data_IF_189868618455
#
_entry.id   IF_189868618455
#
_cell.length_a   1.000
_cell.length_b   1.000
_cell.length_c   1.000
_cell.angle_alpha   90.00
_cell.angle_beta   90.00
_cell.angle_gamma   90.00
#
_symmetry.space_group_name_H-M   'P 1'
#
loop_
_entity.id
_entity.type
_entity.pdbx_description
1 polymer ?
#
# COMPACT_ATOMS: atom_id res chain seq x y z
N UNK A 1 -35.37 -17.14 -0.06
CA UNK A 1 -34.39 -16.68 0.48
C UNK A 1 -33.65 -15.72 -0.15
N UNK A 2 -33.07 -14.08 0.28
CA UNK A 2 -32.43 -13.24 -0.30
C UNK A 2 -30.80 -13.57 0.05
N UNK A 3 -29.95 -13.83 -0.65
CA UNK A 3 -28.95 -14.07 -0.61
C UNK A 3 -27.88 -13.47 -0.87
N UNK A 4 -26.70 -12.63 0.14
CA UNK A 4 -25.68 -11.73 -0.12
C UNK A 4 -24.47 -11.93 -0.08
N UNK A 5 -23.45 -11.52 -0.53
CA UNK A 5 -22.46 -11.06 -0.80
C UNK A 5 -21.45 -10.06 -0.19
N UNK A 6 -21.40 -10.61 1.22
CA UNK A 6 -20.97 -9.38 1.93
C UNK A 6 -19.28 -9.76 2.84
N UNK A 7 -19.04 -8.84 3.06
CA UNK A 7 -17.65 -8.80 4.00
C UNK A 7 -17.75 -8.93 5.86
N UNK A 8 -17.42 -9.97 6.23
CA UNK A 8 -17.59 -10.58 7.57
C UNK A 8 -16.06 -10.29 7.95
N UNK A 9 -16.08 -9.12 9.40
CA UNK A 9 -14.88 -8.77 10.00
C UNK A 9 -14.55 -9.33 10.72
N UNK A 10 -12.50 -10.02 10.51
CA UNK A 10 -12.20 -11.13 11.35
C UNK A 10 -10.64 -9.75 11.94
N UNK A 11 -9.58 -10.13 12.65
CA UNK A 11 -8.72 -9.50 12.75
C UNK A 11 -8.55 -8.79 14.19
N UNK A 12 -7.61 -8.34 14.46
CA UNK A 12 -7.47 -7.44 15.95
C UNK A 12 -8.01 -6.36 16.21
N UNK A 13 -8.18 -5.49 17.13
CA UNK A 13 -8.56 -3.97 17.52
C UNK A 13 -8.19 -3.00 16.30
N UNK A 14 -7.11 -3.12 15.66
CA UNK A 14 -6.29 -2.18 14.96
C UNK A 14 -6.16 -2.49 13.42
N UNK A 15 -6.02 -3.58 13.42
CA UNK A 15 -5.77 -4.78 12.16
C UNK A 15 -6.81 -5.12 11.69
N UNK A 16 -7.84 -4.94 10.90
CA UNK A 16 -8.85 -5.20 9.92
C UNK A 16 -8.32 -6.00 9.25
N UNK A 17 -8.95 -7.51 9.09
CA UNK A 17 -8.73 -8.33 7.95
C UNK A 17 -10.30 -8.95 7.93
N UNK A 18 -10.62 -9.30 6.45
CA UNK A 18 -12.52 -9.39 6.03
C UNK A 18 -12.15 -10.47 5.11
N UNK A 19 -13.35 -11.58 5.39
CA UNK A 19 -13.58 -12.42 4.50
C UNK A 19 -14.70 -12.34 3.66
N UNK A 20 -14.88 -12.52 2.35
CA UNK A 20 -15.98 -12.17 1.51
C UNK A 20 -16.79 -13.55 1.64
N UNK A 21 -18.07 -13.76 2.22
CA UNK A 21 -18.46 -14.28 2.22
C UNK A 21 -20.32 -14.36 1.61
N UNK A 22 -20.31 -15.84 1.73
CA UNK A 22 -22.14 -15.64 1.25
C UNK A 22 -22.57 -15.81 2.25
N UNK A 23 -23.89 -15.09 2.92
CA UNK A 23 -24.75 -15.14 4.52
C UNK A 23 -25.99 -14.59 3.26
N UNK A 24 -27.23 -15.59 4.60
CA UNK A 24 -28.57 -14.86 4.32
C UNK A 24 -28.18 -13.42 4.93
N UNK A 25 -29.39 -12.70 3.97
CA UNK A 25 -29.67 -10.80 4.69
C UNK A 25 -29.54 -11.21 5.99
N UNK A 26 -30.80 -11.86 6.72
CA UNK A 26 -31.27 -11.98 8.25
C UNK A 26 -29.68 -11.98 9.30
N UNK A 27 -28.50 -12.85 8.52
CA UNK A 27 -28.09 -13.04 9.38
C UNK A 27 -26.65 -11.94 9.90
N UNK A 28 -26.61 -12.10 11.41
CA UNK A 28 -25.32 -10.76 11.78
C UNK A 28 -24.72 -11.05 11.18
N UNK A 29 -23.48 -9.59 10.75
CA UNK A 29 -22.55 -9.65 9.93
C UNK A 29 -21.35 -10.67 10.11
N UNK A 30 -20.99 -11.25 11.58
CA UNK A 30 -20.10 -11.85 11.63
C UNK A 30 -20.35 -13.23 11.86
N UNK A 31 -21.94 -13.46 11.59
CA UNK A 31 -22.44 -14.86 12.12
C UNK A 31 -22.11 -15.79 11.17
N UNK A 32 -23.32 -16.78 10.83
CA UNK A 32 -23.23 -17.91 10.50
C UNK A 32 -23.15 -17.41 8.84
N UNK A 33 -22.36 -18.09 7.93
CA UNK A 33 -22.40 -18.29 6.72
C UNK A 33 -22.40 -19.35 5.62
N UNK A 34 -23.12 -19.24 4.82
CA UNK A 34 -23.14 -20.42 3.57
C UNK A 34 -21.86 -20.79 2.87
N UNK A 35 -21.17 -20.00 2.53
CA UNK A 35 -19.91 -20.33 2.11
C UNK A 35 -18.80 -19.12 1.69
N UNK A 36 -17.18 -19.27 1.92
CA UNK A 36 -16.32 -18.07 2.11
C UNK A 36 -15.69 -18.36 0.88
N UNK A 37 -15.46 -17.48 -0.18
CA UNK A 37 -15.23 -17.38 -1.42
C UNK A 37 -13.74 -16.60 -1.48
N UNK A 38 -13.77 -15.99 0.04
CA UNK A 38 -12.18 -15.47 -0.41
C UNK A 38 -12.14 -14.93 0.78
N UNK A 39 -10.81 -13.94 0.61
CA UNK A 39 -9.96 -12.61 1.15
C UNK A 39 -9.84 -11.56 1.45
N UNK A 40 -9.94 -10.48 2.12
CA UNK A 40 -9.62 -9.06 1.52
C UNK A 40 -9.03 -8.27 2.85
N UNK A 41 -8.12 -7.86 2.28
CA UNK A 41 -6.62 -7.30 3.22
C UNK A 41 -6.53 -6.30 3.25
N UNK A 42 -7.26 -4.93 3.58
CA UNK A 42 -7.25 -3.70 3.50
C UNK A 42 -5.86 -2.90 3.98
N UNK A 43 -4.92 -3.61 4.58
CA UNK A 43 -3.54 -3.23 5.36
C UNK A 43 -2.41 -2.97 4.89
N UNK A 44 -2.72 -3.92 3.39
CA UNK A 44 -1.59 -3.98 2.21
C UNK A 44 -2.02 -2.77 1.39
N UNK A 45 -0.87 -1.91 0.68
CA UNK A 45 -1.11 -0.89 -0.78
C UNK A 45 -0.17 -1.47 -1.71
N UNK A 46 -0.63 -1.85 -2.56
CA UNK A 46 -1.87 -2.12 -2.70
C UNK A 46 -3.13 -3.01 -1.46
N UNK A 47 -4.20 -3.05 -1.85
CA UNK A 47 -5.12 -4.11 -0.83
C UNK A 47 -4.92 -5.12 -1.69
N UNK A 48 -4.65 -6.38 -0.68
CA UNK A 48 -4.42 -7.51 -1.49
C UNK A 48 -6.18 -8.04 -0.75
N UNK A 49 -6.28 -8.59 -2.36
CA UNK A 49 -7.72 -9.71 -2.75
C UNK A 49 -7.20 -11.26 -2.85
N UNK A 50 -7.67 -12.02 -2.31
CA UNK A 50 -7.81 -13.34 -2.71
C UNK A 50 -9.15 -13.79 -2.95
N UNK A 51 -9.57 -14.56 -4.03
CA UNK A 51 -10.71 -14.84 -4.42
C UNK A 51 -10.94 -16.03 -5.58
N UNK A 52 -11.65 -16.81 -4.91
CA UNK A 52 -12.22 -18.01 -5.80
C UNK A 52 -12.95 -17.32 -7.09
N UNK A 53 -12.83 -17.56 -8.00
CA UNK A 53 -13.76 -16.88 -8.98
C UNK A 53 -14.50 -17.24 -9.70
N UNK A 54 -14.63 -18.57 -10.07
CA UNK A 54 -15.25 -19.73 -10.44
C UNK A 54 -16.59 -19.80 -8.96
N UNK A 55 -16.21 -19.56 -8.02
CA UNK A 55 -17.27 -19.64 -6.90
C UNK A 55 -17.98 -18.46 -6.78
N UNK A 56 -17.23 -16.96 -6.92
CA UNK A 56 -18.08 -15.86 -6.90
C UNK A 56 -18.98 -16.19 -8.45
N UNK A 57 -18.50 -16.01 -9.57
CA UNK A 57 -18.87 -15.47 -10.69
C UNK A 57 -20.77 -16.74 -10.60
N UNK A 58 -20.24 -17.98 -10.12
CA UNK A 58 -21.51 -19.00 -10.06
C UNK A 58 -22.70 -18.25 -9.01
N UNK A 59 -22.24 -17.79 -7.77
CA UNK A 59 -22.70 -17.19 -6.90
C UNK A 59 -23.83 -15.59 -7.54
N UNK A 60 -22.91 -14.67 -8.17
CA UNK A 60 -23.59 -13.65 -8.88
C UNK A 60 -24.33 -14.13 -9.70
N UNK A 61 -24.33 -15.48 -10.85
CA UNK A 61 -25.27 -16.00 -11.77
C UNK A 61 -26.21 -16.28 -11.17
N UNK A 62 -26.09 -16.90 -10.22
CA UNK A 62 -27.49 -17.76 -9.20
C UNK A 62 -28.28 -16.30 -8.60
N UNK A 63 -27.84 -15.28 -8.53
CA UNK A 63 -28.72 -13.80 -8.08
C UNK A 63 -28.32 -13.77 -6.82
N UNK A 64 -26.98 -13.78 -6.10
CA UNK A 64 -26.20 -13.62 -4.84
C UNK A 64 -26.25 -12.06 -5.29
N UNK A 65 -26.87 -10.84 -4.23
CA UNK A 65 -26.91 -9.88 -4.19
C UNK A 65 -25.48 -9.27 -3.01
N UNK A 66 -23.87 -8.69 -4.16
CA UNK A 66 -23.06 -8.02 -3.46
C UNK A 66 -23.31 -6.72 -2.45
N UNK A 67 -22.65 -6.51 -1.91
CA UNK A 67 -23.09 -5.17 -0.86
C UNK A 67 -22.00 -4.03 -1.75
N UNK A 68 -21.97 -3.03 -1.62
CA UNK A 68 -21.50 -2.17 -3.00
C UNK A 68 -19.92 -2.45 -2.64
N UNK A 69 -19.62 -2.43 -1.28
CA UNK A 69 -17.95 -2.71 -1.34
C UNK A 69 -17.20 -4.26 -1.84
N UNK A 70 -17.98 -5.16 -2.02
CA UNK A 70 -17.49 -5.91 -2.76
C UNK A 70 -17.95 -6.43 -4.13
N UNK A 71 -19.28 -5.45 -4.40
CA UNK A 71 -19.71 -5.09 -5.74
C UNK A 71 -18.24 -4.85 -6.67
N UNK A 72 -17.86 -3.73 -5.97
CA UNK A 72 -16.36 -2.92 -6.13
C UNK A 72 -15.35 -3.78 -6.47
N UNK A 73 -15.39 -4.81 -5.06
CA UNK A 73 -13.91 -5.88 -6.05
C UNK A 73 -13.94 -6.99 -6.75
N UNK A 74 -15.52 -7.17 -6.97
CA UNK A 74 -15.77 -8.04 -8.14
C UNK A 74 -15.87 -7.65 -9.24
N UNK A 75 -15.93 -5.96 -9.36
CA UNK A 75 -15.33 -5.69 -10.61
C UNK A 75 -13.97 -5.37 -10.95
N UNK A 76 -12.85 -5.25 -9.77
CA UNK A 76 -12.31 -5.07 -9.98
C UNK A 76 -11.48 -6.83 -10.34
N UNK A 77 -11.77 -7.80 -10.07
CA UNK A 77 -11.63 -8.79 -10.22
C UNK A 77 -12.16 -9.68 -11.59
N UNK A 78 -13.36 -8.39 -12.06
CA UNK A 78 -13.42 -9.29 -13.88
C UNK A 78 -14.74 -9.97 -13.27
N UNK A 79 -15.33 -10.25 -11.84
CA UNK A 79 -16.41 -11.35 -12.11
C UNK A 79 -17.56 -10.71 -12.46
N UNK A 80 -18.01 -9.42 -12.34
CA UNK A 80 -18.89 -8.33 -12.81
C UNK A 80 -18.74 -8.02 -14.82
N UNK A 81 -17.26 -8.33 -15.14
CA UNK A 81 -17.58 -8.08 -16.32
C UNK A 81 -18.15 -9.50 -17.21
N UNK A 82 -17.54 -10.70 -16.42
CA UNK A 82 -17.79 -11.71 -17.07
C UNK A 82 -18.99 -11.96 -16.59
N UNK A 83 -20.01 -12.01 -15.74
CA UNK A 83 -21.41 -12.08 -15.25
C UNK A 83 -22.28 -11.53 -16.77
N UNK A 84 -21.53 -10.38 -17.35
CA UNK A 84 -22.07 -9.67 -18.30
C UNK A 84 -22.11 -10.35 -19.71
N UNK A 85 -20.92 -10.41 -19.98
CA UNK A 85 -20.25 -11.33 -21.24
C UNK A 85 -20.82 -13.02 -21.40
N UNK A 86 -21.35 -13.37 -20.25
CA UNK A 86 -22.28 -14.47 -19.96
C UNK A 86 -23.78 -14.05 -20.37
N UNK A 87 -24.17 -12.95 -20.22
CA UNK A 87 -25.39 -12.61 -20.15
C UNK A 87 -25.63 -12.75 -21.77
N UNK A 88 -24.65 -12.01 -22.38
CA UNK A 88 -24.77 -11.52 -23.65
C UNK A 88 -24.46 -13.11 -24.57
N UNK A 89 -23.83 -14.39 -23.87
CA UNK A 89 -23.53 -15.39 -24.78
C UNK A 89 -25.03 -15.70 -24.89
N UNK A 90 -25.64 -15.64 -23.83
CA UNK A 90 -27.38 -16.88 -23.08
C UNK A 90 -28.06 -15.55 -24.28
N UNK A 91 -28.06 -13.90 -24.94
CA UNK A 91 -29.20 -13.62 -25.43
C UNK A 91 -28.39 -14.07 -26.76
N UNK A 92 -27.42 -14.41 -27.38
CA UNK A 92 -27.21 -14.71 -28.57
C UNK A 92 -26.87 -13.50 -29.34
N UNK A 93 -25.97 -12.45 -29.07
CA UNK A 93 -25.32 -11.39 -28.97
C UNK A 93 -23.74 -11.71 -29.42
N UNK A 94 -23.29 -12.65 -29.24
CA UNK A 94 -21.55 -13.31 -29.75
C UNK A 94 -22.04 -14.52 -28.93
N UNK A 95 -20.61 -15.21 -29.21
CA UNK A 95 -20.56 -16.20 -29.15
C UNK A 95 -19.10 -16.48 -27.28
N UNK A 96 -19.24 -17.55 -27.51
CA UNK A 96 -18.37 -17.95 -26.00
C UNK A 96 -17.32 -17.54 -26.08
N UNK A 97 -16.47 -18.14 -27.14
CA UNK A 97 -15.19 -17.70 -27.36
C UNK A 97 -15.27 -16.24 -27.87
N UNK A 98 -15.65 -15.42 -28.06
CA UNK A 98 -15.75 -13.94 -28.12
C UNK A 98 -15.79 -13.16 -26.83
N UNK A 99 -16.62 -13.55 -25.96
CA UNK A 99 -16.77 -13.78 -24.57
C UNK A 99 -15.49 -13.52 -23.81
N UNK A 100 -14.54 -14.75 -23.88
CA UNK A 100 -13.62 -15.44 -23.48
C UNK A 100 -12.33 -14.42 -23.92
N UNK A 101 -12.04 -13.91 -25.19
CA UNK A 101 -11.06 -12.98 -25.76
C UNK A 101 -11.34 -11.60 -25.21
N UNK A 102 -12.41 -11.23 -25.19
CA UNK A 102 -12.86 -9.45 -24.33
C UNK A 102 -12.60 -9.41 -22.97
N UNK A 103 -13.01 -11.20 -22.21
CA UNK A 103 -12.23 -10.70 -20.95
C UNK A 103 -10.74 -11.12 -20.73
N UNK A 104 -10.21 -11.86 -21.61
CA UNK A 104 -8.67 -11.62 -21.41
C UNK A 104 -8.09 -10.40 -21.57
N UNK A 105 -8.64 -9.63 -23.30
CA UNK A 105 -8.22 -8.76 -23.83
C UNK A 105 -8.28 -7.42 -22.21
N UNK A 106 -9.37 -7.13 -21.33
CA UNK A 106 -9.35 -6.18 -20.35
C UNK A 106 -8.89 -7.06 -19.34
N UNK A 107 -8.31 -8.27 -18.91
CA UNK A 107 -7.44 -8.75 -17.75
C UNK A 107 -6.03 -8.02 -18.14
N UNK A 108 -6.01 -8.27 -19.05
CA UNK A 108 -4.07 -7.66 -20.36
C UNK A 108 -4.27 -6.16 -20.21
N UNK A 109 -5.13 -5.42 -19.98
CA UNK A 109 -5.49 -4.19 -20.09
C UNK A 109 -5.04 -3.60 -18.52
N UNK A 110 -5.85 -4.41 -17.78
CA UNK A 110 -5.81 -3.99 -15.87
C UNK A 110 -4.58 -4.29 -15.76
N UNK A 111 -4.05 -5.22 -16.05
CA UNK A 111 -2.56 -5.77 -15.68
C UNK A 111 -1.39 -4.82 -15.95
N UNK A 112 -1.26 -4.53 -17.02
CA UNK A 112 -0.25 -3.43 -18.17
C UNK A 112 -0.77 -2.08 -17.14
N UNK A 113 -1.62 -1.97 -16.57
CA UNK A 113 -2.04 -0.17 -16.06
C UNK A 113 -1.45 -0.68 -14.10
N UNK A 114 -1.90 -2.19 -13.91
CA UNK A 114 -1.19 -1.90 -12.50
C UNK A 114 0.29 -1.87 -12.27
N UNK A 115 1.11 -3.10 -13.51
CA UNK A 115 2.00 -2.59 -13.30
C UNK A 115 2.73 -1.02 -13.50
N UNK A 116 2.21 -0.18 -14.32
CA UNK A 116 2.46 0.84 -15.08
C UNK A 116 2.81 1.63 -13.63
N UNK A 117 1.89 1.34 -12.97
CA UNK A 117 1.54 2.21 -11.95
C UNK A 117 2.18 1.88 -10.53
N UNK A 118 2.74 0.54 -10.62
CA UNK A 118 3.73 -0.09 -9.21
C UNK A 118 4.87 0.66 -9.85
N UNK A 119 5.67 0.69 -10.80
CA UNK A 119 6.62 1.15 -11.62
C UNK A 119 6.73 2.49 -11.36
N UNK A 120 5.50 3.32 -11.68
CA UNK A 120 5.71 5.15 -10.93
C UNK A 120 5.67 5.46 -9.58
N UNK A 121 5.24 4.09 -8.98
CA UNK A 121 5.72 4.57 -7.23
C UNK A 121 6.61 4.22 -6.81
N UNK A 122 7.17 3.13 -7.28
CA UNK A 122 8.58 2.67 -7.08
C UNK A 122 9.82 3.27 -7.69
N UNK A 123 9.50 4.67 -8.76
CA UNK A 123 10.51 5.73 -9.57
C UNK A 123 10.59 6.97 -8.39
N UNK A 124 9.08 6.90 -8.15
CA UNK A 124 8.90 8.14 -6.74
C UNK A 124 9.37 7.89 -5.62
N UNK A 125 9.24 6.80 -5.51
CA UNK A 125 9.91 6.58 -4.11
C UNK A 125 11.47 6.51 -4.23
N UNK A 126 12.12 5.88 -5.22
CA UNK A 126 13.34 6.17 -5.14
C UNK A 126 14.10 7.74 -5.21
N UNK A 127 13.46 8.64 -6.14
CA UNK A 127 13.60 10.01 -6.21
C UNK A 127 13.44 10.53 -5.18
N UNK A 128 12.19 10.43 -4.67
CA UNK A 128 12.05 10.87 -2.91
C UNK A 128 13.15 10.85 -1.81
N UNK A 129 13.85 9.19 -2.14
CA UNK A 129 14.97 8.56 -1.08
C UNK A 129 15.88 9.36 -1.68
N UNK A 130 16.09 9.70 -2.69
CA UNK A 130 17.62 10.03 -3.03
C UNK A 130 17.70 11.72 -2.70
N UNK A 131 16.64 12.18 -2.82
CA UNK A 131 16.31 13.61 -2.72
C UNK A 131 16.75 14.14 -1.28
N UNK A 132 16.44 12.94 -0.30
CA UNK A 132 16.21 13.04 1.01
C UNK A 132 17.62 12.96 1.52
N UNK A 133 18.61 11.84 0.97
CA UNK A 133 20.22 11.77 0.85
C UNK A 133 20.78 13.12 0.68
N UNK A 134 20.52 13.95 -0.17
CA UNK A 134 21.11 15.00 -1.07
C UNK A 134 20.73 16.07 0.30
N UNK A 135 19.70 16.15 0.51
CA UNK A 135 19.43 17.30 1.47
C UNK A 135 20.37 16.55 3.29
N UNK A 136 20.09 15.62 3.34
CA UNK A 136 20.99 14.98 4.67
C UNK A 136 22.43 15.37 4.41
N UNK A 137 22.75 15.15 3.44
CA UNK A 137 23.99 15.32 2.80
C UNK A 137 25.06 17.11 2.83
N UNK A 138 23.85 18.06 2.38
CA UNK A 138 24.21 19.13 2.59
C UNK A 138 24.08 19.51 4.21
N UNK A 139 23.22 19.10 5.12
CA UNK A 139 22.42 19.50 6.32
C UNK A 139 24.36 18.79 6.91
N UNK A 140 24.36 18.13 7.02
CA UNK A 140 25.94 17.08 7.64
C UNK A 140 27.00 17.93 7.05
N UNK A 141 26.88 18.65 6.00
CA UNK A 141 28.47 19.17 5.66
C UNK A 141 27.88 20.96 6.36
N UNK A 142 26.98 21.10 6.29
CA UNK A 142 26.76 22.53 7.22
C UNK A 142 27.44 22.47 9.08
N UNK A 143 26.91 20.69 9.18
CA UNK A 143 27.06 20.95 10.61
C UNK A 143 28.69 20.05 11.00
N UNK A 144 29.43 19.75 9.86
CA UNK A 144 30.96 19.47 9.83
C UNK A 144 31.66 20.64 9.93
N UNK A 145 31.00 21.88 9.36
CA UNK A 145 31.70 23.25 9.24
C UNK A 145 31.52 23.96 10.62
N UNK A 146 30.83 24.03 10.96
CA UNK A 146 30.33 24.38 12.41
C UNK A 146 31.34 23.92 13.46
N UNK A 147 30.88 22.22 13.58
CA UNK A 147 31.80 21.79 14.36
C UNK A 147 33.25 22.43 14.26
N UNK A 148 33.65 22.30 13.03
CA UNK A 148 35.26 22.43 12.52
C UNK A 148 35.55 23.87 13.16
N UNK A 149 34.65 24.75 12.72
CA UNK A 149 35.04 26.48 13.26
C UNK A 149 34.62 26.51 15.06
N UNK A 150 33.98 25.81 15.59
CA UNK A 150 33.93 25.66 17.32
C UNK A 150 35.11 24.53 17.66
N UNK A 151 35.62 23.88 17.08
CA UNK A 151 36.83 23.15 17.24
C UNK A 151 38.21 24.32 17.39
N UNK A 152 38.09 25.07 16.12
CA UNK A 152 39.15 25.75 15.74
C UNK A 152 38.86 27.12 16.75
N UNK A 153 37.66 27.75 17.13
CA UNK A 153 37.46 28.68 18.05
C UNK A 153 38.13 28.15 19.49
N UNK A 154 37.64 26.78 19.81
CA UNK A 154 38.42 26.32 21.38
C UNK A 154 39.77 26.35 21.61
N UNK A 155 40.49 25.67 20.47
CA UNK A 155 41.76 25.28 20.33
C UNK A 155 42.75 26.95 20.11
N UNK A 156 42.22 27.63 19.71
CA UNK A 156 42.42 28.94 19.99
C UNK A 156 42.03 29.63 20.92
N UNK A 157 41.18 29.54 21.74
CA UNK A 157 41.28 30.20 23.11
C UNK A 157 41.95 29.30 24.42
N UNK A 158 42.05 27.78 24.13
CA UNK A 158 42.95 27.22 24.87
C UNK A 158 44.24 27.61 24.88
N UNK A 159 45.21 27.84 23.68
CA UNK A 159 46.15 28.05 22.99
C UNK A 159 46.53 29.57 23.41
N UNK A 160 45.53 31.00 23.98
CA UNK A 160 45.68 32.13 24.67
C UNK A 160 45.85 31.86 26.39
N UNK A 161 44.74 30.74 26.53
CA UNK A 161 44.92 30.38 28.21
C UNK A 161 46.28 30.01 28.45
N UNK A 162 47.04 28.93 27.59
CA UNK A 162 47.69 28.47 27.94
C UNK A 162 49.11 29.52 28.18
N UNK A 163 49.36 30.16 26.74
CA UNK A 163 49.88 31.51 26.94
C UNK A 163 50.17 32.57 28.00
N UNK A 164 49.22 32.71 28.44
CA UNK A 164 48.77 33.78 29.59
C UNK A 164 49.40 33.00 30.64
N UNK A 165 48.77 31.96 30.84
CA UNK A 165 49.38 31.15 32.02
C UNK A 165 51.03 30.71 32.21
N UNK A 166 51.36 30.80 30.98
CA UNK A 166 53.11 30.57 31.09
C UNK A 166 53.74 32.14 31.43
N UNK A 167 52.89 33.07 30.79
CA UNK A 167 52.89 34.61 30.93
C UNK A 167 53.24 34.77 32.16
N UNK A 168 52.13 34.20 33.24
CA UNK A 168 52.34 34.56 34.56
C UNK A 168 53.17 34.06 35.12
N UNK A 169 53.51 32.46 34.70
CA UNK A 169 54.33 31.98 35.50
C UNK A 169 56.29 32.66 35.28
N UNK A 170 56.06 33.15 34.51
CA UNK A 170 57.63 33.76 33.90
C UNK A 170 57.55 35.14 34.37
N UNK A 171 56.92 35.85 35.27
CA UNK A 171 56.88 37.38 36.06
C UNK A 171 56.76 36.62 37.41
N UNK A 172 56.10 35.41 37.89
CA UNK A 172 56.53 35.14 39.43
C UNK A 172 58.34 34.57 39.83
N UNK A 173 58.79 34.40 38.21
CA UNK A 173 59.82 33.38 38.60
C UNK A 173 61.26 34.57 38.47
N UNK A 174 60.87 36.26 38.38
CA UNK A 174 61.54 37.26 38.18
C UNK A 174 61.48 38.32 38.84
N UNK A 175 60.73 37.54 40.21
CA UNK A 175 60.96 38.33 41.38
C UNK A 175 61.71 37.51 42.45
#
# INVERSE_FOLDING_TARGET
>A
MATRIRLQRHGRKSYAFYSIVIADVRAPRDGKFTEKIGTYNPNTNPATVDLNFERALYWVENGAQPTDTVRNILSNEGVMLMKHLNGGVRKGAFDEAAAQAKFEAWKQAKDAKATAAADKKAADKKAAAEARLEAEKKVNEKIAEKVAEKKAAAAAAAAEAEAAANAEATEEAAE
#
